data_IF_558282474180
#
_entry.id   IF_558282474180
#
_cell.length_a   1.000
_cell.length_b   1.000
_cell.length_c   1.000
_cell.angle_alpha   90.00
_cell.angle_beta   90.00
_cell.angle_gamma   90.00
#
_symmetry.space_group_name_H-M   'P 1'
#
loop_
_entity.id
_entity.type
_entity.pdbx_description
1 polymer ?
#
# COMPACT_ATOMS: atom_id res chain seq x y z
N UNK A 1 2.10 -3.63 39.24
CA UNK A 1 2.46 -3.88 37.90
C UNK A 1 0.53 -4.42 37.06
N UNK A 2 -0.02 -3.77 36.63
CA UNK A 2 -1.49 -4.00 36.42
C UNK A 2 -1.29 -5.19 34.85
N UNK A 3 -1.37 -6.71 34.93
CA UNK A 3 -1.42 -7.32 34.07
C UNK A 3 -2.62 -6.62 33.04
N UNK A 4 -2.33 -5.94 32.08
CA UNK A 4 -3.41 -5.63 31.12
C UNK A 4 -3.63 -6.83 30.25
N UNK A 5 -4.66 -7.18 30.49
CA UNK A 5 -5.42 -8.37 29.69
C UNK A 5 -5.21 -8.70 28.22
N UNK A 6 -4.32 -9.86 27.85
CA UNK A 6 -4.15 -9.97 26.82
C UNK A 6 -5.26 -9.79 25.64
N UNK A 7 -5.50 -9.26 24.63
CA UNK A 7 -6.06 -9.38 23.60
C UNK A 7 -6.27 -10.77 22.98
N UNK A 8 -6.85 -11.87 22.79
CA UNK A 8 -6.93 -12.90 22.38
C UNK A 8 -7.62 -12.64 21.12
N UNK A 9 -6.84 -13.71 20.25
CA UNK A 9 -7.34 -13.71 18.53
C UNK A 9 -8.48 -14.16 17.89
N UNK A 10 -9.74 -13.10 17.72
CA UNK A 10 -11.40 -13.84 18.32
C UNK A 10 -11.63 -14.21 16.21
N UNK A 11 -12.92 -15.02 16.76
CA UNK A 11 -13.65 -15.20 15.17
C UNK A 11 -13.17 -13.98 14.27
N UNK A 12 -14.03 -12.95 15.08
CA UNK A 12 -13.64 -11.82 14.02
C UNK A 12 -12.48 -11.12 12.89
N UNK A 13 -11.63 -11.21 14.42
CA UNK A 13 -10.09 -11.20 13.55
C UNK A 13 -9.88 -12.03 12.26
N UNK A 14 -10.46 -13.16 12.37
CA UNK A 14 -9.96 -14.36 11.30
C UNK A 14 -10.45 -14.16 10.26
N UNK A 15 -12.43 -13.40 10.67
CA UNK A 15 -12.97 -13.04 9.33
C UNK A 15 -12.56 -11.64 8.76
N UNK A 16 -11.98 -10.79 9.64
CA UNK A 16 -11.43 -9.27 8.51
C UNK A 16 -10.58 -9.56 8.31
N UNK A 17 -9.36 -10.49 8.67
CA UNK A 17 -8.42 -10.82 7.52
C UNK A 17 -9.04 -11.84 6.45
N UNK A 18 -9.55 -12.60 6.52
CA UNK A 18 -10.26 -13.18 5.49
C UNK A 18 -10.94 -12.52 4.28
N UNK A 19 -11.55 -11.58 5.04
CA UNK A 19 -12.24 -10.46 4.04
C UNK A 19 -11.10 -9.38 3.28
N UNK A 20 -10.45 -8.65 4.44
CA UNK A 20 -9.14 -8.41 3.73
C UNK A 20 -8.73 -9.01 2.39
N UNK A 21 -8.04 -10.47 2.57
CA UNK A 21 -7.45 -11.11 1.93
C UNK A 21 -7.87 -11.08 0.42
N UNK A 22 -9.58 -11.74 0.53
CA UNK A 22 -10.44 -11.79 -0.70
C UNK A 22 -10.47 -10.40 -1.31
N UNK A 23 -10.44 -9.58 -0.73
CA UNK A 23 -10.61 -7.98 -1.40
C UNK A 23 -9.26 -7.81 -2.03
N UNK A 24 -7.98 -8.32 -1.53
CA UNK A 24 -6.60 -7.55 -1.72
C UNK A 24 -6.66 -8.71 -3.23
N UNK A 25 -6.94 -9.85 -3.09
CA UNK A 25 -6.33 -10.99 -4.26
C UNK A 25 -7.93 -10.70 -5.59
N UNK A 26 -8.82 -10.39 -5.15
CA UNK A 26 -9.76 -9.49 -5.81
C UNK A 26 -9.08 -8.75 -6.73
N UNK A 27 -8.90 -7.21 -6.33
CA UNK A 27 -8.25 -6.74 -6.86
C UNK A 27 -7.23 -6.66 -7.98
N UNK A 28 -5.95 -7.57 -7.29
CA UNK A 28 -4.92 -7.85 -7.74
C UNK A 28 -5.42 -8.71 -8.91
N UNK A 29 -6.41 -9.70 -8.89
CA UNK A 29 -6.35 -10.65 -10.34
C UNK A 29 -7.44 -9.40 -11.58
N UNK A 30 -8.28 -8.24 -11.36
CA UNK A 30 -8.42 -7.37 -12.12
C UNK A 30 -7.12 -6.76 -12.69
N UNK A 31 -5.99 -6.49 -11.39
CA UNK A 31 -4.86 -5.40 -12.19
C UNK A 31 -4.06 -6.75 -12.92
N UNK A 32 -4.06 -8.14 -12.96
CA UNK A 32 -3.46 -8.93 -13.35
C UNK A 32 -4.09 -8.87 -14.88
N UNK A 33 -5.11 -8.88 -15.27
CA UNK A 33 -5.92 -9.05 -16.64
C UNK A 33 -5.94 -7.57 -17.07
N UNK A 34 -6.18 -6.59 -16.73
CA UNK A 34 -5.46 -5.09 -17.09
C UNK A 34 -4.93 -5.02 -17.73
N UNK A 35 -3.15 -5.01 -16.85
CA UNK A 35 -1.77 -4.88 -16.95
C UNK A 35 -1.35 -5.84 -17.99
N UNK A 36 -1.33 -6.82 -17.91
CA UNK A 36 -0.28 -8.00 -18.08
C UNK A 36 -1.16 -9.30 -19.24
N UNK A 37 -2.04 -8.95 -19.50
CA UNK A 37 -3.01 -10.06 -20.79
C UNK A 37 -2.79 -8.78 -22.00
N UNK A 38 -2.44 -7.43 -21.61
CA UNK A 38 -2.33 -6.55 -23.01
C UNK A 38 -0.91 -6.32 -23.09
N UNK A 39 0.10 -6.65 -22.55
CA UNK A 39 1.37 -6.89 -22.75
C UNK A 39 1.95 -7.84 -23.52
N UNK A 40 2.06 -8.05 -24.66
CA UNK A 40 3.53 -9.16 -24.68
C UNK A 40 4.49 -8.64 -24.78
N UNK A 41 5.40 -8.39 -24.06
CA UNK A 41 6.79 -8.09 -23.19
C UNK A 41 7.01 -9.70 -23.14
N UNK A 42 7.39 -9.90 -24.44
CA UNK A 42 8.93 -11.43 -24.91
C UNK A 42 10.22 -10.66 -24.19
N UNK A 43 10.62 -10.79 -22.70
CA UNK A 43 11.77 -11.12 -22.16
C UNK A 43 12.60 -12.27 -22.46
N UNK A 44 13.49 -12.39 -23.02
CA UNK A 44 14.68 -13.16 -23.05
C UNK A 44 14.63 -14.47 -21.48
N UNK A 45 14.37 -15.39 -21.63
CA UNK A 45 14.70 -15.99 -20.40
C UNK A 45 15.34 -16.41 -19.75
N UNK A 46 16.10 -16.11 -18.38
CA UNK A 46 17.19 -15.84 -17.95
C UNK A 46 18.08 -14.50 -17.48
N UNK A 47 17.61 -13.68 -18.25
CA UNK A 47 18.16 -12.11 -18.14
C UNK A 47 17.56 -11.60 -16.84
N UNK A 48 18.77 -10.90 -16.42
CA UNK A 48 18.63 -9.98 -15.25
C UNK A 48 17.14 -9.26 -15.30
N UNK A 49 16.39 -8.95 -16.66
CA UNK A 49 15.69 -7.96 -16.65
C UNK A 49 14.64 -8.94 -16.56
N UNK A 50 14.61 -10.06 -16.88
CA UNK A 50 13.33 -11.43 -16.87
C UNK A 50 13.25 -10.96 -15.40
N UNK A 51 14.24 -11.45 -14.41
CA UNK A 51 14.48 -11.81 -12.87
C UNK A 51 12.93 -10.06 -12.26
N UNK A 52 14.52 -8.69 -12.65
CA UNK A 52 13.41 -8.07 -11.99
C UNK A 52 12.19 -7.40 -12.08
N UNK A 53 11.71 -7.52 -13.85
CA UNK A 53 10.45 -7.99 -14.34
C UNK A 53 9.41 -8.84 -13.75
N UNK A 54 9.95 -10.12 -13.27
CA UNK A 54 9.43 -11.22 -12.41
C UNK A 54 8.82 -10.45 -10.78
N UNK A 55 10.11 -9.98 -10.52
CA UNK A 55 9.84 -9.15 -9.30
C UNK A 55 8.97 -7.88 -8.76
N UNK A 56 9.16 -7.26 -10.10
CA UNK A 56 8.11 -5.57 -9.98
C UNK A 56 6.86 -6.10 -10.43
N UNK A 57 6.44 -7.45 -11.32
CA UNK A 57 5.14 -8.39 -11.36
C UNK A 57 4.17 -8.70 -9.98
N UNK A 58 5.29 -9.50 -8.96
CA UNK A 58 4.67 -9.83 -7.97
C UNK A 58 4.57 -9.00 -6.58
N UNK A 59 5.41 -7.62 -7.11
CA UNK A 59 5.76 -6.79 -6.03
C UNK A 59 4.20 -6.25 -6.41
N UNK A 60 4.01 -5.31 -8.06
CA UNK A 60 2.69 -5.40 -7.74
C UNK A 60 0.79 -5.84 -7.93
N UNK A 61 1.29 -6.85 -7.69
CA UNK A 61 0.23 -7.89 -7.51
C UNK A 61 0.00 -8.19 -6.08
N UNK A 62 1.18 -8.06 -5.24
CA UNK A 62 1.04 -8.15 -3.85
C UNK A 62 0.66 -7.14 -3.06
N UNK A 63 0.51 -5.83 -3.89
CA UNK A 63 0.37 -4.04 -3.15
C UNK A 63 -1.20 -4.81 -2.86
N UNK A 64 -1.90 -4.70 -3.46
CA UNK A 64 -3.38 -4.43 -3.02
C UNK A 64 -3.97 -5.46 -1.88
N UNK A 65 -3.12 -6.79 -1.62
CA UNK A 65 -3.20 -7.41 -0.54
C UNK A 65 -2.46 -6.54 0.75
N UNK A 66 -1.45 -6.22 0.35
CA UNK A 66 -1.05 -4.87 2.03
C UNK A 66 -1.88 -4.01 2.07
N UNK A 67 -1.94 -3.66 0.84
CA UNK A 67 -3.30 -2.13 1.50
C UNK A 67 -4.64 -2.71 2.24
N UNK A 68 -5.38 -3.77 2.12
CA UNK A 68 -6.07 -4.57 1.97
C UNK A 68 -6.15 -4.69 3.77
N UNK A 69 -4.83 -5.43 3.81
CA UNK A 69 -3.93 -5.81 4.89
C UNK A 69 -3.94 -4.68 6.15
N UNK A 70 -3.47 -3.52 5.73
CA UNK A 70 -3.33 -2.21 6.21
C UNK A 70 -4.47 -1.82 6.93
N UNK A 71 -5.53 -1.49 5.91
CA UNK A 71 -7.11 -0.97 6.37
C UNK A 71 -7.64 -1.53 7.31
N UNK A 72 -7.26 -3.44 7.08
CA UNK A 72 -8.05 -4.69 7.49
C UNK A 72 -7.91 -4.41 9.44
N UNK A 73 -6.34 -4.28 9.30
CA UNK A 73 -5.47 -4.00 11.00
C UNK A 73 -5.95 -2.97 11.58
N UNK A 74 -5.86 -1.62 10.94
CA UNK A 74 -6.02 -0.36 11.18
C UNK A 74 -7.40 -0.22 11.75
N UNK A 75 -8.76 -0.61 11.41
CA UNK A 75 -10.36 -0.65 11.86
C UNK A 75 -10.16 -1.73 12.80
N UNK A 76 -9.07 -3.17 13.04
CA UNK A 76 -9.34 -3.55 14.02
C UNK A 76 -8.69 -3.23 15.49
N UNK A 77 -7.50 -2.31 14.97
CA UNK A 77 -6.90 -1.26 16.25
C UNK A 77 -7.97 -0.32 17.01
N UNK A 78 -8.50 0.15 16.33
CA UNK A 78 -10.17 0.94 16.56
C UNK A 78 -11.33 0.11 17.57
N UNK A 79 -10.68 -1.23 17.30
CA UNK A 79 -12.27 -2.21 17.93
C UNK A 79 -12.18 -2.48 18.90
N UNK A 80 -13.16 -2.39 20.36
CA UNK A 80 -13.08 -2.51 21.38
C UNK A 80 -12.01 -3.41 22.18
N UNK A 81 -11.70 -3.40 23.35
CA UNK A 81 -11.99 -2.33 23.98
C UNK A 81 -11.36 -1.03 23.83
N UNK A 82 -11.99 0.23 23.63
CA UNK A 82 -11.30 1.27 22.71
C UNK A 82 -9.80 2.12 23.50
N UNK A 83 -8.87 1.73 23.03
CA UNK A 83 -8.27 2.78 23.44
C UNK A 83 -8.22 4.10 23.65
N UNK A 84 -7.65 4.90 24.57
CA UNK A 84 -7.35 6.38 24.16
C UNK A 84 -6.72 6.33 22.64
N UNK A 85 -6.89 7.56 22.18
CA UNK A 85 -6.32 7.81 20.70
C UNK A 85 -4.81 7.85 21.13
N UNK A 86 -4.11 8.48 22.46
CA UNK A 86 -3.26 8.72 22.90
C UNK A 86 -2.48 7.45 23.12
N UNK A 87 -3.01 6.12 23.61
CA UNK A 87 -2.23 4.88 23.31
C UNK A 87 -2.27 4.41 22.15
N UNK A 88 -2.90 4.99 21.32
CA UNK A 88 -2.75 3.48 19.79
C UNK A 88 -1.65 4.98 19.08
N UNK A 89 -1.10 5.74 19.43
CA UNK A 89 0.01 6.45 18.81
C UNK A 89 0.82 6.31 19.28
N UNK A 90 0.86 5.66 20.64
CA UNK A 90 2.46 4.83 21.46
C UNK A 90 2.86 3.33 21.07
N UNK A 91 1.78 2.71 19.93
CA UNK A 91 1.73 1.37 19.91
C UNK A 91 2.47 1.33 17.79
N UNK A 92 3.76 0.98 18.35
CA UNK A 92 4.18 1.24 16.51
C UNK A 92 3.93 0.68 15.38
N UNK A 93 2.66 -0.62 15.80
CA UNK A 93 1.91 -1.13 14.93
C UNK A 93 0.89 -0.55 14.20
N UNK A 94 -0.06 -0.25 15.42
CA UNK A 94 -1.32 1.10 15.05
C UNK A 94 -0.68 2.10 14.19
N UNK A 95 0.60 3.00 14.53
CA UNK A 95 0.61 4.10 14.22
C UNK A 95 1.24 3.85 12.44
N UNK A 96 2.50 2.72 12.46
CA UNK A 96 2.15 2.22 10.85
C UNK A 96 1.12 1.86 10.45
N UNK A 97 -0.10 1.43 10.64
CA UNK A 97 -1.39 1.34 9.98
C UNK A 97 -2.19 2.43 9.72
N UNK A 98 -2.01 3.55 10.74
CA UNK A 98 -2.65 4.79 10.46
C UNK A 98 -2.03 5.93 9.66
N UNK A 99 -0.66 5.98 10.32
CA UNK A 99 0.46 6.59 9.08
C UNK A 99 0.02 6.47 7.57
N UNK A 100 0.02 4.89 7.48
CA UNK A 100 -0.57 4.28 5.44
C UNK A 100 -1.79 4.58 5.53
N UNK A 101 -2.72 4.44 5.95
CA UNK A 101 -4.16 4.87 5.82
C UNK A 101 -4.41 5.83 5.19
N UNK A 102 -3.50 6.98 6.37
CA UNK A 102 -3.44 8.36 5.73
C UNK A 102 -2.97 9.28 4.78
N UNK A 103 -1.81 8.45 4.39
CA UNK A 103 -0.94 8.30 2.82
C UNK A 103 -2.08 8.17 2.14
N UNK A 104 -2.32 6.51 1.90
CA UNK A 104 -3.51 6.38 1.20
C UNK A 104 -4.26 7.21 0.68
N UNK A 105 -4.69 8.13 1.85
CA UNK A 105 -6.13 8.84 1.57
C UNK A 105 -5.88 10.40 1.11
N UNK A 106 -4.67 10.71 1.46
CA UNK A 106 -4.05 12.07 0.24
C UNK A 106 -3.77 11.36 -0.93
N UNK A 107 -3.25 10.44 -1.40
CA UNK A 107 -3.02 9.94 -2.76
C UNK A 107 -4.30 9.62 -3.52
N UNK A 108 -5.27 8.86 -2.63
CA UNK A 108 -6.89 8.49 -3.16
C UNK A 108 -7.15 10.50 -3.48
N UNK A 109 -7.20 11.10 -3.16
CA UNK A 109 -7.66 12.73 -2.99
C UNK A 109 -6.64 13.04 -4.26
N UNK A 110 -5.41 12.75 -4.64
CA UNK A 110 -4.53 13.81 -5.52
C UNK A 110 -4.60 12.61 -7.00
N UNK A 111 -5.02 11.59 -6.68
CA UNK A 111 -5.53 10.65 -7.96
C UNK A 111 -7.08 11.26 -8.29
N UNK A 112 -8.32 11.47 -7.52
CA UNK A 112 -9.42 12.12 -7.61
C UNK A 112 -8.90 13.39 -8.65
N UNK A 113 -8.95 14.50 -7.72
CA UNK A 113 -8.57 15.84 -8.28
C UNK A 113 -7.57 15.43 -10.05
N UNK A 114 -6.36 14.79 -10.13
CA UNK A 114 -5.67 14.54 -11.44
C UNK A 114 -7.25 13.89 -12.30
N UNK A 115 -7.65 12.95 -12.30
CA UNK A 115 -8.80 12.26 -12.91
C UNK A 115 -9.82 13.63 -13.15
N UNK A 116 -10.22 14.90 -12.37
CA UNK A 116 -11.46 15.31 -12.22
C UNK A 116 -10.58 16.55 -13.77
N UNK A 117 -9.55 16.67 -13.25
CA UNK A 117 -8.61 17.66 -14.22
C UNK A 117 -8.47 17.18 -16.01
N UNK A 118 -8.27 15.88 -16.02
CA UNK A 118 -7.65 15.18 -17.19
C UNK A 118 -9.37 15.27 -17.84
N UNK A 119 -10.34 14.93 -17.44
CA UNK A 119 -12.01 14.51 -17.52
C UNK A 119 -12.30 15.99 -18.07
N UNK A 120 -11.73 17.36 -17.14
CA UNK A 120 -11.55 18.64 -17.88
C UNK A 120 -11.60 18.70 -18.73
N UNK A 121 -10.31 18.33 -19.20
CA UNK A 121 -9.57 18.78 -20.56
C UNK A 121 -10.28 18.22 -21.64
N UNK A 122 -10.63 16.66 -21.33
CA UNK A 122 -11.20 16.23 -22.12
C UNK A 122 -12.53 16.46 -22.66
N UNK A 123 -13.63 17.15 -22.16
CA UNK A 123 -14.37 17.87 -21.79
C UNK A 123 -14.44 19.26 -23.48
N UNK A 124 -13.20 19.65 -22.48
CA UNK A 124 -13.07 20.92 -23.49
C UNK A 124 -12.25 20.86 -25.01
N UNK A 125 -12.02 19.66 -25.01
CA UNK A 125 -11.12 18.98 -26.53
C UNK A 125 -9.74 19.32 -26.31
N UNK A 126 -9.28 19.67 -25.25
CA UNK A 126 -7.61 19.96 -25.25
C UNK A 126 -6.80 18.62 -24.54
N UNK A 127 -7.47 17.86 -24.55
CA UNK A 127 -6.28 16.54 -24.10
C UNK A 127 -5.78 15.97 -25.27
N UNK A 128 -4.49 15.63 -24.74
CA UNK A 128 -3.61 14.79 -25.35
C UNK A 128 -3.83 13.44 -25.26
N UNK A 129 -4.76 12.94 -25.20
CA UNK A 129 -5.32 11.58 -24.70
C UNK A 129 -6.06 11.46 -25.65
N UNK A 130 -6.08 9.89 -26.65
CA UNK A 130 -6.92 9.76 -27.91
C UNK A 130 -8.39 9.15 -27.22
N UNK A 131 -8.19 8.46 -25.50
CA UNK A 131 -9.41 7.81 -25.08
C UNK A 131 -9.59 7.46 -24.15
N UNK A 132 -10.63 7.97 -22.59
CA UNK A 132 -10.89 8.11 -21.91
C UNK A 132 -10.08 6.47 -21.17
N UNK A 133 -9.79 5.45 -21.84
CA UNK A 133 -9.18 4.85 -21.40
C UNK A 133 -7.82 4.82 -21.31
N UNK A 134 -7.18 5.14 -22.05
CA UNK A 134 -5.87 5.61 -22.09
C UNK A 134 -5.42 6.73 -20.97
N UNK A 135 -6.26 7.53 -20.61
CA UNK A 135 -6.41 8.31 -19.18
C UNK A 135 -6.15 7.76 -18.29
N UNK A 136 -7.30 6.77 -18.02
CA UNK A 136 -7.41 6.22 -16.95
C UNK A 136 -6.04 5.17 -16.70
N UNK A 137 -5.66 4.04 -17.95
CA UNK A 137 -4.45 3.57 -17.81
C UNK A 137 -3.28 4.39 -17.34
N UNK A 138 -3.37 5.83 -17.71
CA UNK A 138 -1.94 6.46 -17.52
C UNK A 138 -1.82 7.35 -15.91
N UNK A 139 -3.51 7.54 -15.69
CA UNK A 139 -3.87 7.80 -14.17
C UNK A 139 -3.20 6.88 -13.40
N UNK A 140 -3.50 5.28 -13.74
CA UNK A 140 -3.50 4.28 -12.67
C UNK A 140 -1.80 3.80 -12.76
N UNK A 141 -0.97 3.83 -13.77
CA UNK A 141 0.49 3.75 -13.70
C UNK A 141 1.43 5.19 -13.20
N UNK A 142 0.90 6.10 -13.09
CA UNK A 142 1.72 7.48 -12.68
C UNK A 142 0.93 7.30 -10.95
N UNK A 143 -0.08 7.21 -10.54
CA UNK A 143 -0.79 6.84 -9.34
C UNK A 143 -0.37 5.86 -8.50
N UNK A 144 0.08 4.58 -9.12
CA UNK A 144 0.80 2.92 -9.16
C UNK A 144 2.12 3.11 -8.86
N UNK A 145 2.57 3.66 -10.16
CA UNK A 145 4.26 3.65 -10.10
C UNK A 145 4.90 4.84 -9.74
N UNK A 146 4.52 6.11 -9.52
CA UNK A 146 5.36 7.10 -9.18
C UNK A 146 5.63 7.43 -7.42
N UNK A 147 3.96 7.10 -6.72
CA UNK A 147 4.09 8.09 -5.32
C UNK A 147 3.74 6.55 -4.17
N UNK A 148 4.12 5.37 -4.24
CA UNK A 148 4.26 4.04 -3.54
C UNK A 148 5.25 4.57 -2.70
N UNK A 149 6.28 4.93 -2.54
CA UNK A 149 6.74 5.92 -1.81
C UNK A 149 6.54 6.61 -0.72
N UNK A 150 5.08 7.17 -0.72
CA UNK A 150 4.97 8.09 0.44
C UNK A 150 4.31 7.37 1.29
N UNK A 151 3.74 5.66 1.40
CA UNK A 151 3.12 5.30 2.85
C UNK A 151 4.36 4.95 3.57
N UNK A 152 5.56 4.21 2.55
CA UNK A 152 6.58 3.58 3.22
C UNK A 152 7.47 4.81 4.24
N UNK A 153 7.40 5.82 3.56
CA UNK A 153 8.16 6.99 4.00
C UNK A 153 7.22 7.56 5.18
N UNK A 154 6.13 7.60 5.47
CA UNK A 154 5.04 7.84 6.65
C UNK A 154 5.07 7.45 7.37
N UNK A 155 5.54 5.73 7.44
CA UNK A 155 6.22 4.57 8.24
C UNK A 155 7.38 5.14 8.66
N UNK A 156 8.62 5.37 8.37
CA UNK A 156 9.40 5.81 9.09
C UNK A 156 9.52 7.35 9.70
N UNK A 157 8.87 7.99 9.27
CA UNK A 157 9.05 9.47 9.79
C UNK A 157 7.88 8.83 10.94
N UNK A 158 7.11 8.57 11.11
CA UNK A 158 6.24 8.13 12.41
C UNK A 158 7.00 6.98 13.34
N UNK A 159 7.60 6.28 12.97
CA UNK A 159 8.50 5.72 13.90
C UNK A 159 9.72 6.04 14.53
N UNK A 160 10.04 7.00 13.48
CA UNK A 160 11.17 7.91 13.90
C UNK A 160 10.87 8.92 14.88
N UNK A 161 9.46 9.51 14.63
CA UNK A 161 8.93 9.94 16.09
C UNK A 161 8.59 9.94 17.46
N UNK A 162 7.99 8.75 16.72
CA UNK A 162 7.88 7.55 17.87
C UNK A 162 9.10 7.13 18.98
N UNK A 163 10.04 6.66 18.47
CA UNK A 163 11.48 6.05 18.97
C UNK A 163 12.32 7.44 19.81
N UNK A 164 11.95 9.24 18.72
CA UNK A 164 12.64 10.26 19.64
C UNK A 164 11.95 10.76 20.89
N UNK A 165 10.22 10.93 20.98
CA UNK A 165 9.58 10.88 21.76
C UNK A 165 9.58 9.71 23.40
N UNK A 166 10.31 8.92 22.90
CA UNK A 166 10.56 7.46 24.00
C UNK A 166 8.78 6.82 23.82
N UNK A 167 7.82 6.93 23.22
CA UNK A 167 6.68 7.08 23.18
C UNK A 167 6.53 5.61 22.88
N UNK A 168 7.79 4.71 22.26
CA UNK A 168 7.41 3.11 21.54
C UNK A 168 7.27 2.40 22.86
N UNK A 169 5.84 1.75 22.75
CA UNK A 169 5.45 0.93 23.48
C UNK A 169 5.27 -0.38 22.81
N UNK A 170 6.04 -1.17 22.80
CA UNK A 170 5.23 -2.81 22.16
C UNK A 170 4.75 -3.02 22.99
N UNK A 171 3.47 -3.26 22.41
CA UNK A 171 2.44 -4.61 22.58
C UNK A 171 2.86 -5.95 22.71
N UNK A 172 2.95 -7.12 23.49
CA UNK A 172 3.23 -8.30 22.95
C UNK A 172 2.02 -8.79 22.21
N UNK A 173 0.96 -8.47 21.97
CA UNK A 173 -0.32 -8.69 21.30
C UNK A 173 0.04 -8.85 20.00
N UNK A 174 -0.72 -9.91 19.56
CA UNK A 174 -0.50 -10.67 18.05
C UNK A 174 -0.70 -9.12 17.16
N UNK A 175 -1.59 -8.41 17.75
CA UNK A 175 -2.35 -7.01 16.50
C UNK A 175 -1.24 -6.07 16.01
N UNK A 176 -0.48 -5.95 16.95
CA UNK A 176 0.66 -4.97 17.70
C UNK A 176 1.76 -5.54 16.01
N UNK A 177 2.49 -7.27 16.54
CA UNK A 177 2.80 -7.19 15.79
C UNK A 177 3.23 -7.11 14.28
N UNK A 178 1.57 -7.89 13.67
CA UNK A 178 1.14 -7.90 12.83
C UNK A 178 0.99 -6.45 12.34
N UNK A 179 1.03 -5.40 12.72
CA UNK A 179 1.02 -3.64 12.27
C UNK A 179 2.64 -3.58 12.17
N UNK A 180 2.99 -4.04 13.32
CA UNK A 180 4.72 -3.94 12.43
C UNK A 180 5.31 -4.29 11.19
N UNK A 181 5.22 -5.73 11.66
CA UNK A 181 5.23 -6.60 9.82
C UNK A 181 5.20 -5.50 8.40
N UNK A 182 3.56 -4.98 8.46
CA UNK A 182 2.92 -4.56 7.24
C UNK A 182 4.26 -3.00 7.36
N UNK A 183 4.19 -2.46 8.56
CA UNK A 183 5.01 -1.24 8.74
C UNK A 183 6.34 -1.86 8.00
N UNK A 184 7.27 -2.71 8.18
CA UNK A 184 8.56 -3.03 7.67
C UNK A 184 7.96 -3.42 5.90
N UNK A 185 7.43 -3.83 5.52
CA UNK A 185 6.96 -4.41 4.42
C UNK A 185 6.71 -2.83 3.58
N UNK A 186 6.08 -2.04 4.47
CA UNK A 186 6.21 -0.69 3.43
C UNK A 186 7.21 0.56 3.15
N UNK A 187 8.04 0.17 4.15
CA UNK A 187 9.66 0.38 4.15
C UNK A 187 10.43 -0.32 3.48
N UNK A 188 10.26 -1.51 3.35
CA UNK A 188 11.08 -2.34 2.68
C UNK A 188 10.39 -1.62 0.80
N UNK A 189 9.22 -1.85 0.18
CA UNK A 189 8.89 -1.25 -0.71
C UNK A 189 9.06 0.28 -1.10
N UNK A 190 9.18 1.03 -0.19
CA UNK A 190 9.95 2.23 -0.58
C UNK A 190 10.86 2.34 -0.94
N UNK A 191 12.24 1.34 -0.01
CA UNK A 191 13.06 1.33 -1.06
C UNK A 191 13.38 0.29 -2.63
N UNK A 192 12.13 -1.00 -2.05
CA UNK A 192 12.42 -1.30 -3.81
C UNK A 192 12.11 -0.66 -4.78
N UNK A 193 11.01 0.03 -4.71
CA UNK A 193 10.29 0.25 -6.06
C UNK A 193 11.24 1.21 -6.66
N UNK A 194 12.03 2.66 -6.24
CA UNK A 194 12.68 3.15 -7.30
C UNK A 194 13.30 2.18 -8.36
N UNK A 195 14.14 1.24 -7.63
CA UNK A 195 14.78 0.28 -8.69
C UNK A 195 14.39 -0.59 -9.50
N UNK A 196 12.96 -1.07 -9.26
CA UNK A 196 11.87 -1.30 -10.11
C UNK A 196 11.61 -0.64 -11.28
N UNK A 197 10.87 0.92 -10.55
CA UNK A 197 10.89 1.99 -11.94
C UNK A 197 12.13 1.73 -12.80
N UNK A 198 13.21 2.49 -12.63
CA UNK A 198 14.22 2.10 -12.92
C UNK A 198 14.50 1.52 -13.77
N UNK A 199 14.26 0.11 -13.68
CA UNK A 199 14.62 -1.12 -14.28
C UNK A 199 13.47 -1.10 -15.56
N UNK A 200 12.34 -0.84 -15.09
CA UNK A 200 11.43 -0.90 -16.09
C UNK A 200 11.34 0.52 -17.20
N UNK A 201 11.99 1.61 -16.75
CA UNK A 201 12.27 2.90 -17.48
C UNK A 201 13.95 2.60 -18.44
N UNK A 202 14.60 2.23 -17.95
CA UNK A 202 16.01 2.54 -18.29
C UNK A 202 16.25 0.38 -19.20
N UNK A 203 15.66 -0.50 -19.71
CA UNK A 203 15.65 -1.60 -20.03
C UNK A 203 14.85 -1.16 -21.75
N UNK A 204 14.51 -0.02 -22.45
CA UNK A 204 14.13 0.74 -23.96
C UNK A 204 15.11 1.37 -24.55
N UNK A 205 16.48 1.60 -24.12
CA UNK A 205 17.67 1.85 -24.60
C UNK A 205 18.51 0.91 -25.22
#
# INVERSE_FOLDING_TARGET
MSISPRRLFTLLDAMTLVAATALGLGIARGMHDLLWMNTNMTVKDGSVGAVLLTVARWTALGLPLIVAWTIGLFLLHWRRPRPSLGDLLHRPGATACGAVVFALAIEAVNLTVLLVVVLAKQSMGKSSYGSLAECLVDCLIRGLGIEMGMPGLAVAVAWTMLALSGGWESDPGWLDRAGRLIGVAWVVLMVVDPWLLLTFLGGWS
#
